data_IF_583639713200
#
_entry.id   IF_583639713200
#
_cell.length_a   1.000
_cell.length_b   1.000
_cell.length_c   1.000
_cell.angle_alpha   90.00
_cell.angle_beta   90.00
_cell.angle_gamma   90.00
#
_symmetry.space_group_name_H-M   'P 1'
#
loop_
_entity.id
_entity.type
_entity.pdbx_description
1 polymer ?
#
# COMPACT_ATOMS: atom_id res chain seq x y z
N UNK A 1 16.64 -21.11 -12.69
CA UNK A 1 15.43 -20.49 -11.80
C UNK A 1 15.58 -20.11 -10.85
N UNK A 2 15.00 -18.70 -11.19
CA UNK A 2 15.43 -17.34 -9.83
C UNK A 2 14.24 -17.47 -8.95
N UNK A 3 14.83 -17.10 -7.82
CA UNK A 3 14.09 -17.41 -6.84
C UNK A 3 13.81 -15.73 -6.38
N UNK A 4 12.88 -15.36 -6.19
CA UNK A 4 12.09 -14.07 -6.31
C UNK A 4 11.93 -13.60 -4.59
N UNK A 5 11.72 -14.70 -3.71
CA UNK A 5 11.87 -14.58 -2.38
C UNK A 5 12.52 -16.08 -1.80
N UNK A 6 13.51 -16.08 -1.14
CA UNK A 6 13.93 -16.83 -0.06
C UNK A 6 14.03 -17.55 1.14
N UNK A 7 12.57 -17.85 1.39
CA UNK A 7 12.75 -18.60 2.52
C UNK A 7 12.24 -17.07 3.52
N UNK A 8 11.71 -16.31 3.14
CA UNK A 8 11.05 -15.02 4.16
C UNK A 8 10.19 -15.49 4.90
N UNK A 9 10.34 -15.00 6.09
CA UNK A 9 9.66 -15.13 7.73
C UNK A 9 8.98 -13.76 7.76
N UNK A 10 8.02 -13.35 8.18
CA UNK A 10 7.89 -11.97 8.54
C UNK A 10 6.42 -12.11 9.07
N UNK A 11 6.31 -11.32 10.32
CA UNK A 11 5.33 -10.77 11.58
C UNK A 11 5.49 -9.77 11.03
N UNK A 12 4.09 -9.03 10.93
CA UNK A 12 3.39 -7.75 11.30
C UNK A 12 2.69 -7.29 12.04
N UNK A 13 2.23 -6.91 13.68
CA UNK A 13 1.58 -7.05 14.43
C UNK A 13 0.59 -6.34 13.98
N UNK A 14 -0.85 -6.12 14.77
CA UNK A 14 -1.86 -4.79 14.23
C UNK A 14 -1.70 -3.44 14.87
N UNK A 15 -1.67 -2.46 13.93
CA UNK A 15 -1.70 -1.53 14.12
C UNK A 15 0.06 -1.12 13.46
N UNK A 16 0.69 -2.09 13.38
CA UNK A 16 2.29 -1.46 12.99
C UNK A 16 1.84 -0.76 11.67
N UNK A 17 3.40 -0.10 10.92
CA UNK A 17 3.40 0.55 9.96
C UNK A 17 4.88 0.33 9.83
N UNK A 18 5.09 -0.60 8.70
CA UNK A 18 6.24 -1.13 8.61
C UNK A 18 6.14 -1.02 7.16
N UNK A 19 7.39 0.00 7.03
CA UNK A 19 8.12 0.56 5.58
C UNK A 19 9.31 -0.32 5.16
N UNK A 20 9.39 -0.95 4.05
CA UNK A 20 10.20 -1.89 3.19
C UNK A 20 11.07 -1.11 2.03
N UNK A 21 12.51 -1.01 2.41
CA UNK A 21 12.86 -0.54 0.92
C UNK A 21 13.58 -1.72 0.42
N UNK A 22 14.99 -1.62 -0.76
CA UNK A 22 15.52 -2.32 -1.35
C UNK A 22 15.99 -2.09 -3.03
N UNK A 23 16.62 -2.72 -3.10
CA UNK A 23 17.53 -2.38 -4.44
C UNK A 23 16.08 -3.00 -6.10
N UNK A 24 16.22 -2.53 -7.31
CA UNK A 24 15.30 -2.85 -7.88
C UNK A 24 15.74 -4.93 -7.83
N UNK A 25 14.42 -5.62 -8.12
CA UNK A 25 14.93 -6.91 -8.28
C UNK A 25 14.95 -7.86 -6.63
N UNK A 26 14.88 -6.97 -5.54
CA UNK A 26 15.22 -7.77 -4.12
C UNK A 26 14.09 -8.14 -3.87
N UNK A 27 12.93 -8.14 -4.38
CA UNK A 27 11.53 -9.06 -4.07
C UNK A 27 10.61 -8.41 -3.34
N UNK A 28 10.48 -7.20 -3.46
CA UNK A 28 9.61 -6.13 -2.91
C UNK A 28 8.22 -6.09 -3.48
N UNK A 29 8.09 -6.27 -4.76
CA UNK A 29 6.50 -6.11 -5.15
C UNK A 29 6.50 -7.51 -5.61
N UNK A 30 7.47 -8.58 -5.29
CA UNK A 30 6.83 -10.15 -5.63
C UNK A 30 6.64 -10.07 -3.70
N UNK A 31 6.91 -9.48 -2.94
CA UNK A 31 6.11 -9.59 -1.67
C UNK A 31 4.93 -9.52 -1.29
N UNK A 32 4.87 -8.14 -2.07
CA UNK A 32 3.01 -7.07 -2.28
C UNK A 32 2.41 -8.31 -2.95
N UNK A 33 3.24 -8.53 -3.94
CA UNK A 33 2.10 -9.14 -5.31
C UNK A 33 1.82 -10.84 -4.02
N UNK A 34 2.51 -11.71 -3.51
CA UNK A 34 2.58 -12.53 -2.57
C UNK A 34 1.17 -12.61 -1.50
N UNK A 35 1.67 -11.33 -0.88
CA UNK A 35 0.38 -10.96 -0.04
C UNK A 35 -1.04 -10.76 -0.61
N UNK A 36 -1.16 -10.02 -1.45
CA UNK A 36 -2.50 -9.46 -2.73
C UNK A 36 -2.99 -10.88 -3.12
N UNK A 37 -1.79 -11.93 -3.28
CA UNK A 37 -2.59 -13.41 -3.82
C UNK A 37 -2.81 -13.35 -5.05
N UNK A 38 -1.76 -12.18 -6.03
CA UNK A 38 -1.64 -12.12 -7.34
C UNK A 38 -1.04 -13.74 -7.84
N UNK A 39 0.06 -13.94 -7.33
CA UNK A 39 0.24 -15.98 -7.09
C UNK A 39 -0.08 -16.17 -6.09
N UNK A 40 0.06 -17.73 -5.80
CA UNK A 40 0.49 -18.50 -4.87
C UNK A 40 2.01 -19.03 -4.35
N UNK A 41 2.87 -18.12 -3.63
CA UNK A 41 3.73 -19.04 -3.22
C UNK A 41 4.06 -20.78 -3.35
N UNK A 42 5.26 -20.63 -3.73
CA UNK A 42 5.68 -22.87 -3.73
C UNK A 42 5.82 -23.33 -2.73
N UNK A 43 6.05 -22.56 -1.48
CA UNK A 43 6.18 -23.07 -0.20
C UNK A 43 5.56 -22.26 0.58
N UNK A 44 5.20 -22.30 2.57
CA UNK A 44 5.49 -21.58 3.42
C UNK A 44 3.78 -21.08 3.20
N UNK A 45 3.24 -20.26 3.98
CA UNK A 45 1.98 -19.94 4.03
C UNK A 45 1.98 -18.65 5.05
N UNK A 46 0.23 -17.64 3.84
CA UNK A 46 0.16 -16.40 4.46
C UNK A 46 -1.12 -16.12 5.19
N UNK A 47 -1.27 -15.60 6.50
CA UNK A 47 -1.94 -15.15 7.29
C UNK A 47 -1.97 -14.02 7.37
N UNK A 48 -3.56 -13.47 7.56
CA UNK A 48 -4.22 -12.19 7.56
C UNK A 48 -5.07 -12.43 8.61
N UNK A 49 -4.82 -11.87 10.03
CA UNK A 49 -6.46 -11.55 10.75
C UNK A 49 -6.68 -12.99 10.93
N UNK A 50 -5.54 -13.42 11.48
CA UNK A 50 -5.62 -15.20 11.46
C UNK A 50 -6.34 -15.79 10.35
N UNK A 51 -6.58 -15.65 9.40
CA UNK A 51 -7.15 -16.18 8.75
C UNK A 51 -6.07 -16.61 7.63
N UNK A 52 -6.02 -17.79 7.50
CA UNK A 52 -4.81 -18.59 6.13
C UNK A 52 -5.60 -18.14 5.17
N UNK A 53 -4.77 -17.26 3.99
CA UNK A 53 -5.03 -16.93 2.69
C UNK A 53 -4.38 -17.35 1.68
N UNK A 54 -3.03 -18.55 1.78
CA UNK A 54 -2.22 -18.89 0.55
C UNK A 54 -2.78 -19.41 -0.57
N UNK A 55 -3.64 -19.97 -0.26
CA UNK A 55 -4.58 -20.49 -1.29
C UNK A 55 -5.87 -19.63 -2.30
N UNK A 56 -5.93 -18.72 -1.19
CA UNK A 56 -6.80 -18.21 -1.68
C UNK A 56 -6.78 -17.10 -3.04
N UNK A 57 -7.57 -16.68 -4.09
CA UNK A 57 -7.67 -15.89 -5.02
C UNK A 57 -7.44 -14.47 -4.90
N UNK A 58 -6.72 -13.47 -5.61
CA UNK A 58 -6.66 -11.85 -4.83
C UNK A 58 -8.09 -11.50 -4.62
N UNK A 59 -9.12 -11.85 -5.55
CA UNK A 59 -10.46 -11.38 -5.11
C UNK A 59 -11.13 -11.71 -3.70
N UNK A 60 -11.10 -12.94 -3.31
CA UNK A 60 -11.22 -12.92 -1.80
C UNK A 60 -10.37 -12.55 -1.12
N UNK A 61 -9.23 -12.46 -1.10
CA UNK A 61 -7.88 -11.39 -0.17
C UNK A 61 -8.56 -10.07 0.23
N UNK A 62 -9.20 -9.51 -1.16
CA UNK A 62 -9.66 -8.05 -1.36
C UNK A 62 -10.37 -7.75 0.35
N UNK A 63 -11.50 -8.84 0.68
CA UNK A 63 -12.13 -8.29 1.70
C UNK A 63 -11.23 -8.32 3.02
N UNK A 64 -10.06 -8.91 2.75
CA UNK A 64 -8.96 -8.20 4.29
C UNK A 64 -7.91 -7.55 3.87
N UNK A 65 -7.80 -6.76 2.62
CA UNK A 65 -6.46 -6.67 1.89
C UNK A 65 -7.00 -5.19 0.89
N UNK A 66 -6.45 -4.10 1.60
CA UNK A 66 -6.39 -2.58 1.13
C UNK A 66 -5.29 -2.48 0.05
N UNK A 67 -5.10 -2.01 -1.01
CA UNK A 67 -4.00 -2.39 -2.04
C UNK A 67 -3.68 -0.42 -2.56
N UNK A 68 -3.04 -0.06 -2.68
CA UNK A 68 -2.97 1.24 -3.47
C UNK A 68 -1.29 1.16 -4.22
N UNK A 69 -1.86 1.06 -5.50
CA UNK A 69 -0.40 1.00 -6.48
C UNK A 69 0.21 2.34 -7.27
N UNK A 70 1.19 1.73 -7.38
CA UNK A 70 2.40 3.08 -7.68
C UNK A 70 1.59 3.60 -9.32
N UNK A 71 0.73 2.98 -9.99
CA UNK A 71 0.17 3.65 -11.23
C UNK A 71 -1.41 3.49 -10.63
N UNK A 72 -2.22 5.19 -10.30
CA UNK A 72 -2.82 5.40 -10.07
C UNK A 72 -4.23 5.15 -10.58
N UNK A 73 -3.44 4.81 -11.81
CA UNK A 73 -5.02 4.09 -12.61
C UNK A 73 -5.19 2.71 -12.53
N UNK A 74 -4.53 1.92 -11.80
CA UNK A 74 -4.65 0.40 -11.59
C UNK A 74 -5.30 0.21 -10.16
N UNK A 75 -6.21 0.37 -10.45
CA UNK A 75 -7.20 0.36 -9.00
C UNK A 75 -8.16 1.14 -9.19
N UNK A 76 -8.61 1.47 -10.26
CA UNK A 76 -9.68 2.78 -10.75
C UNK A 76 -10.57 1.87 -11.67
N UNK A 77 -11.75 2.33 -12.69
CA UNK A 77 -12.54 2.23 -13.71
C UNK A 77 -11.88 3.63 -14.08
N UNK A 78 -11.14 4.00 -15.35
CA UNK A 78 -10.90 5.51 -15.32
C UNK A 78 -11.87 5.99 -16.26
N UNK A 79 -13.10 5.14 -17.19
CA UNK A 79 -13.86 6.50 -17.44
C UNK A 79 -15.71 6.41 -16.65
N UNK A 80 -15.33 5.56 -15.51
CA UNK A 80 -16.61 5.51 -14.49
C UNK A 80 -16.01 6.72 -13.44
N UNK A 81 -17.27 7.48 -13.32
CA UNK A 81 -17.11 8.57 -12.26
C UNK A 81 -17.04 8.80 -10.90
N UNK A 82 -16.28 9.52 -10.38
CA UNK A 82 -16.08 9.53 -8.60
C UNK A 82 -16.72 8.53 -7.74
N UNK A 83 -17.92 9.07 -7.70
CA UNK A 83 -19.13 8.27 -6.98
C UNK A 83 -19.48 6.81 -7.29
N UNK A 84 -18.97 6.05 -8.73
CA UNK A 84 -19.34 5.01 -8.95
C UNK A 84 -18.18 4.35 -8.98
N UNK A 85 -16.75 4.68 -8.91
CA UNK A 85 -15.62 4.18 -7.91
C UNK A 85 -15.64 4.14 -6.58
N UNK A 86 -16.15 4.94 -5.85
CA UNK A 86 -16.40 5.10 -4.81
C UNK A 86 -17.68 4.02 -4.21
N UNK A 87 -18.44 3.86 -4.58
CA UNK A 87 -19.44 2.75 -4.94
C UNK A 87 -19.20 1.11 -4.66
N UNK A 88 -17.78 1.31 -5.95
CA UNK A 88 -17.40 -0.20 -6.21
C UNK A 88 -16.52 -0.60 -4.92
N UNK A 89 -15.16 0.48 -4.23
CA UNK A 89 -15.31 0.39 -2.99
C UNK A 89 -15.59 0.29 -2.03
N UNK A 90 -16.81 0.21 -1.69
CA UNK A 90 -17.99 0.51 -0.76
C UNK A 90 -18.94 -1.11 -0.66
N UNK A 91 -17.94 -1.59 -1.70
CA UNK A 91 -18.81 -3.06 -1.79
C UNK A 91 -17.77 -4.01 -1.64
N UNK A 92 -16.82 -3.68 -1.73
CA UNK A 92 -15.39 -4.57 -0.91
C UNK A 92 -15.84 -5.72 -0.29
N UNK A 93 -15.83 -6.78 -0.33
CA UNK A 93 -15.91 -8.18 0.50
C UNK A 93 -17.52 -8.30 0.74
N UNK A 94 -17.91 -7.56 0.42
CA UNK A 94 -19.97 -7.78 0.28
C UNK A 94 -20.39 -9.06 -0.67
N UNK A 95 -21.31 -9.97 -0.37
CA UNK A 95 -22.11 -10.40 -1.19
C UNK A 95 -22.40 -9.69 -2.48
N UNK A 96 -22.42 -9.93 -3.71
CA UNK A 96 -23.13 -9.36 -4.95
C UNK A 96 -24.55 -9.53 -4.46
N UNK A 97 -25.22 -8.35 -4.51
CA UNK A 97 -26.44 -8.18 -4.98
C UNK A 97 -26.67 -7.03 -5.96
N UNK A 98 -28.11 -7.35 -6.55
CA UNK A 98 -28.11 -6.33 -7.83
C UNK A 98 -28.17 -4.91 -7.18
N UNK A 99 -27.36 -3.76 -7.96
CA UNK A 99 -27.32 -2.54 -6.95
C UNK A 99 -28.20 -1.35 -7.99
N UNK A 100 -29.18 -1.11 -6.77
CA UNK A 100 -30.05 -0.46 -7.88
C UNK A 100 -30.00 1.01 -6.89
N UNK A 101 -29.25 2.35 -8.31
CA UNK A 101 -28.92 3.49 -7.92
C UNK A 101 -28.47 3.96 -6.65
N UNK A 102 -27.63 5.03 -6.90
CA UNK A 102 -27.14 5.68 -5.37
C UNK A 102 -28.06 6.28 -4.80
N UNK A 103 -28.71 5.79 -3.41
CA UNK A 103 -29.52 6.85 -2.68
C UNK A 103 -28.74 8.00 -2.32
N UNK A 104 -29.89 9.10 -2.26
CA UNK A 104 -29.47 10.26 -1.53
C UNK A 104 -28.03 10.22 -0.34
N UNK A 105 -28.84 9.76 0.68
CA UNK A 105 -27.74 9.69 1.80
C UNK A 105 -26.59 9.34 1.70
N UNK A 106 -26.56 7.87 1.19
CA UNK A 106 -25.52 6.95 0.72
C UNK A 106 -24.16 8.10 -0.25
N UNK A 107 -25.01 9.12 -1.10
CA UNK A 107 -24.38 10.16 -1.96
C UNK A 107 -23.53 11.07 -0.90
N UNK A 108 -24.63 11.46 -0.39
CA UNK A 108 -23.88 12.44 0.75
C UNK A 108 -22.82 11.82 1.72
N UNK A 109 -22.87 10.48 2.21
CA UNK A 109 -22.07 10.50 3.12
C UNK A 109 -20.80 10.15 1.71
N UNK A 110 -20.66 9.53 0.49
CA UNK A 110 -19.60 9.66 -0.09
C UNK A 110 -18.89 11.02 0.10
N UNK A 111 -19.83 11.91 -0.70
CA UNK A 111 -18.99 13.46 -0.43
C UNK A 111 -18.50 13.77 0.41
N UNK A 112 -19.49 14.09 1.49
CA UNK A 112 -18.10 13.99 3.37
C UNK A 112 -17.03 13.46 3.01
N UNK A 113 -17.66 12.34 2.75
CA UNK A 113 -15.42 11.50 3.02
C UNK A 113 -14.45 11.78 2.07
N UNK A 114 -15.61 12.65 1.25
CA UNK A 114 -14.13 12.47 -0.32
C UNK A 114 -14.12 14.30 0.42
N UNK A 115 -14.42 14.66 0.73
CA UNK A 115 -14.46 16.18 1.43
C UNK A 115 -13.15 16.52 2.07
N UNK A 116 -13.15 15.04 2.77
CA UNK A 116 -11.72 14.93 3.52
C UNK A 116 -10.55 14.88 3.24
N UNK A 117 -10.62 14.70 2.15
CA UNK A 117 -9.05 14.40 1.35
C UNK A 117 -8.55 16.01 1.33
N UNK A 118 -9.26 16.84 1.61
CA UNK A 118 -9.35 18.26 1.26
C UNK A 118 -8.61 18.79 -0.59
N UNK A 119 -9.24 17.88 -1.55
CA UNK A 119 -8.53 18.53 -2.78
C UNK A 119 -9.93 18.77 -3.64
N UNK A 120 -10.64 19.23 -3.21
CA UNK A 120 -12.18 19.57 -3.74
C UNK A 120 -12.82 18.47 -5.41
N UNK A 121 -12.61 18.18 -4.47
CA UNK A 121 -13.33 16.17 -5.30
C UNK A 121 -14.52 16.27 -5.24
N UNK A 122 -15.30 16.81 -3.48
CA UNK A 122 -16.49 16.71 -3.42
C UNK A 122 -17.72 17.04 -4.28
N UNK A 123 -16.98 18.07 -5.25
CA UNK A 123 -17.82 19.40 -6.27
C UNK A 123 -17.56 18.39 -7.53
N UNK A 124 -16.98 17.13 -7.39
CA UNK A 124 -16.78 16.67 -8.82
C UNK A 124 -16.90 15.11 -8.82
N UNK A 125 -17.78 14.88 -7.95
CA UNK A 125 -18.58 13.24 -7.89
C UNK A 125 -18.90 12.59 -8.89
N UNK A 126 -18.76 13.62 -10.34
CA UNK A 126 -19.96 12.77 -10.98
C UNK A 126 -18.97 13.42 -12.53
N UNK A 127 -17.32 13.20 -12.31
CA UNK A 127 -16.37 13.61 -13.06
C UNK A 127 -15.58 12.23 -13.19
N UNK A 128 -15.51 11.50 -14.37
CA UNK A 128 -15.14 10.52 -15.10
C UNK A 128 -13.64 10.61 -13.76
N UNK A 129 -12.95 9.79 -13.23
CA UNK A 129 -11.98 9.50 -12.72
C UNK A 129 -10.77 9.85 -13.45
N UNK A 130 -10.58 9.37 -14.90
CA UNK A 130 -9.87 9.34 -15.71
C UNK A 130 -9.31 10.84 -16.22
N UNK A 131 -10.45 11.88 -15.45
CA UNK A 131 -10.12 13.29 -15.77
C UNK A 131 -9.53 13.75 -14.58
N UNK A 132 -9.11 13.22 -13.77
CA UNK A 132 -8.94 13.78 -12.34
C UNK A 132 -6.88 14.11 -12.63
N UNK A 133 -6.38 14.76 -11.58
CA UNK A 133 -5.20 14.87 -11.54
C UNK A 133 -4.44 13.70 -10.99
N UNK A 134 -2.84 13.22 -10.72
CA UNK A 134 -2.20 12.62 -10.73
C UNK A 134 -2.68 12.09 -9.28
N UNK A 135 -2.30 13.28 -8.44
CA UNK A 135 -2.27 13.22 -6.62
C UNK A 135 -3.95 13.24 -6.62
N UNK A 136 -5.18 13.94 -7.18
CA UNK A 136 -6.50 13.27 -6.77
C UNK A 136 -6.63 12.10 -6.91
N UNK A 137 -6.36 11.43 -8.15
CA UNK A 137 -6.44 10.32 -8.23
C UNK A 137 -5.57 9.32 -7.00
N UNK A 138 -4.54 9.70 -6.64
CA UNK A 138 -4.01 8.51 -5.73
C UNK A 138 -4.87 9.12 -4.78
N UNK A 139 -4.94 10.02 -3.99
CA UNK A 139 -5.53 10.37 -2.93
C UNK A 139 -7.22 9.61 -2.75
N UNK A 140 -8.05 9.44 -3.68
CA UNK A 140 -9.23 9.03 -4.12
C UNK A 140 -8.28 7.55 -4.19
N UNK A 141 -7.66 6.81 -4.57
CA UNK A 141 -7.36 5.09 -4.22
C UNK A 141 -6.94 4.76 -3.43
N UNK A 142 -6.37 5.59 -2.26
CA UNK A 142 -6.52 5.46 -0.97
C UNK A 142 -7.52 5.58 -0.34
N UNK A 143 -8.77 6.20 -0.43
CA UNK A 143 -10.26 6.40 0.22
C UNK A 143 -10.41 4.92 -0.06
N UNK A 144 -10.40 4.33 -1.25
CA UNK A 144 -10.96 3.62 -2.23
C UNK A 144 -10.88 2.29 -1.20
N UNK A 145 -9.26 2.75 -1.28
CA UNK A 145 -8.23 0.99 -0.19
C UNK A 145 -8.83 0.90 0.75
N UNK A 146 -9.02 2.09 1.74
CA UNK A 146 -9.41 2.44 3.28
C UNK A 146 -11.26 2.92 3.52
N UNK A 147 -11.96 2.35 2.55
CA UNK A 147 -13.25 2.88 2.52
C UNK A 147 -13.77 2.15 3.82
N UNK A 148 -13.31 0.65 3.53
CA UNK A 148 -13.69 -0.42 4.66
C UNK A 148 -12.61 -0.82 5.12
N UNK A 149 -12.17 -0.20 6.21
CA UNK A 149 -11.15 -0.90 7.30
C UNK A 149 -10.32 -2.20 6.74
N UNK A 150 -9.16 -2.10 5.80
CA UNK A 150 -8.33 -3.74 5.84
C UNK A 150 -8.14 -4.28 6.75
N UNK A 151 -8.03 -5.62 6.96
CA UNK A 151 -6.59 -5.70 8.32
C UNK A 151 -5.53 -5.82 7.62
N UNK A 152 -4.90 -5.43 6.40
CA UNK A 152 -3.47 -4.79 6.17
C UNK A 152 -3.61 -4.25 4.80
N UNK A 153 -3.18 -2.70 4.42
CA UNK A 153 -2.99 -1.73 3.82
C UNK A 153 -1.60 -1.82 2.44
N UNK A 154 -1.80 -2.25 1.75
CA UNK A 154 -0.34 -2.52 0.85
C UNK A 154 -0.41 -1.38 0.13
N UNK A 155 1.16 -0.37 0.29
CA UNK A 155 1.36 0.64 -0.31
C UNK A 155 2.37 0.33 -1.21
N UNK A 156 2.31 0.43 -2.43
CA UNK A 156 3.28 0.40 -3.80
C UNK A 156 4.06 1.40 -3.95
N UNK A 157 4.60 1.93 -3.62
CA UNK A 157 5.71 3.50 -4.77
C UNK A 157 4.42 4.15 -4.59
N UNK A 158 3.40 4.49 -3.99
CA UNK A 158 1.89 4.86 -4.03
C UNK A 158 2.52 6.88 -4.66
N UNK A 159 3.69 7.38 -4.24
CA UNK A 159 3.39 8.53 -4.43
C UNK A 159 4.51 9.12 -5.45
N UNK A 160 5.27 7.82 -5.92
CA UNK A 160 6.51 7.98 -6.91
C UNK A 160 6.12 8.64 -7.87
N UNK A 161 4.76 8.71 -8.68
CA UNK A 161 4.71 8.85 -10.28
C UNK A 161 3.86 10.74 -10.23
N UNK A 162 4.01 10.88 -8.85
CA UNK A 162 3.57 12.27 -8.37
C UNK A 162 4.50 13.67 -8.68
N UNK A 163 4.02 14.52 -9.01
CA UNK A 163 4.79 15.72 -8.99
C UNK A 163 5.06 16.02 -6.93
N UNK A 164 5.95 16.53 -6.52
CA UNK A 164 6.72 16.65 -5.47
C UNK A 164 5.23 17.04 -4.58
N UNK A 165 4.80 18.26 -4.76
CA UNK A 165 3.48 18.87 -3.95
C UNK A 165 2.20 17.97 -3.89
N UNK A 166 2.03 17.17 -5.05
CA UNK A 166 1.09 16.00 -5.14
C UNK A 166 1.74 14.82 -3.74
N UNK A 167 2.51 14.50 -4.41
CA UNK A 167 3.12 13.36 -3.32
C UNK A 167 3.18 13.95 -1.62
N UNK A 168 4.00 15.11 -1.52
CA UNK A 168 3.68 15.51 0.04
C UNK A 168 2.56 15.48 0.74
N UNK A 169 1.24 15.73 -0.14
CA UNK A 169 -0.32 15.88 0.35
C UNK A 169 -0.47 14.54 0.33
N UNK A 170 -0.09 13.53 -0.44
CA UNK A 170 -0.98 12.36 -0.58
C UNK A 170 -0.19 11.62 0.74
N UNK A 171 1.35 11.93 0.71
CA UNK A 171 1.84 10.94 2.19
C UNK A 171 0.74 11.67 2.98
N UNK A 172 0.93 13.36 3.79
CA UNK A 172 0.25 13.49 4.83
C UNK A 172 -1.19 12.92 4.54
N UNK A 173 -1.72 12.85 4.37
CA UNK A 173 -3.36 11.98 3.97
C UNK A 173 -3.05 10.58 3.93
N UNK A 174 -2.09 9.59 3.77
CA UNK A 174 -1.98 8.75 3.94
C UNK A 174 -1.60 8.39 5.62
N UNK A 175 -0.43 9.29 6.45
CA UNK A 175 -0.36 9.18 7.67
C UNK A 175 -1.43 8.98 8.10
N UNK A 176 -2.19 10.29 7.98
CA UNK A 176 -3.42 10.93 8.73
C UNK A 176 -4.82 9.60 8.77
N UNK A 177 -4.86 9.14 7.87
CA UNK A 177 -6.10 7.57 7.54
C UNK A 177 -5.28 6.51 8.52
N UNK A 178 -3.84 6.07 8.15
CA UNK A 178 -3.20 4.97 8.94
C UNK A 178 -3.23 5.24 10.36
N UNK A 179 -3.28 6.73 11.00
CA UNK A 179 -2.96 6.67 12.35
C UNK A 179 -4.83 6.91 12.66
N UNK A 180 -5.36 7.36 12.28
CA UNK A 180 -6.95 7.57 12.93
C UNK A 180 -7.60 6.40 13.01
N UNK A 181 -7.31 5.44 11.79
CA UNK A 181 -7.72 3.83 11.42
C UNK A 181 -7.11 2.83 12.14
N UNK A 182 -6.14 3.04 12.72
CA UNK A 182 -4.96 2.17 13.06
C UNK A 182 -4.78 1.08 12.43
N UNK A 183 -4.79 1.32 10.77
CA UNK A 183 -4.40 0.56 10.11
C UNK A 183 -2.80 -0.15 10.38
N UNK A 184 -2.93 -1.85 9.59
CA UNK A 184 -1.72 -2.17 9.77
C UNK A 184 -1.14 -2.22 8.30
N UNK A 185 -0.30 -1.40 8.29
CA UNK A 185 0.41 -1.16 6.99
C UNK A 185 1.20 -1.58 6.64
N UNK A 186 1.74 -1.71 5.39
CA UNK A 186 3.06 -2.39 4.74
C UNK A 186 3.64 -1.35 3.38
N UNK A 187 4.18 -0.51 3.42
CA UNK A 187 4.60 0.47 2.53
C UNK A 187 6.26 0.10 1.78
N UNK A 188 6.31 0.30 0.47
CA UNK A 188 7.10 0.32 -0.47
C UNK A 188 7.42 1.22 -0.84
N UNK A 189 9.03 1.58 -0.81
CA UNK A 189 9.33 3.18 -0.64
C UNK A 189 10.97 2.82 -1.16
N UNK A 190 11.19 3.43 -2.11
CA UNK A 190 12.97 3.72 -2.84
C UNK A 190 13.27 5.28 -2.19
N UNK A 191 12.68 6.26 -1.34
CA UNK A 191 12.63 7.23 -1.08
C UNK A 191 13.10 7.35 0.06
N UNK A 192 14.69 7.46 0.29
CA UNK A 192 14.89 6.86 1.63
C UNK A 192 14.94 8.02 2.91
N UNK A 193 14.40 8.86 3.01
CA UNK A 193 13.84 10.49 3.37
C UNK A 193 12.03 9.85 3.86
N UNK A 194 11.34 8.95 3.01
CA UNK A 194 10.21 8.75 3.24
C UNK A 194 10.29 7.28 4.39
N UNK A 195 11.03 6.16 3.61
CA UNK A 195 11.74 5.69 4.68
C UNK A 195 12.12 5.86 5.98
N UNK A 196 12.95 6.68 6.40
CA UNK A 196 12.89 7.14 7.74
C UNK A 196 11.95 7.70 8.72
N UNK A 197 11.09 8.65 7.68
CA UNK A 197 9.99 9.68 8.70
C UNK A 197 8.68 9.19 8.27
N UNK A 198 8.45 7.88 7.65
CA UNK A 198 7.35 7.08 7.68
C UNK A 198 7.12 5.76 8.53
N UNK A 199 6.39 5.36 9.19
CA UNK A 199 6.18 4.15 10.10
C UNK A 199 7.12 4.03 11.24
N UNK A 200 6.88 3.22 11.67
CA UNK A 200 7.35 2.62 12.77
C UNK A 200 8.43 1.03 13.16
N UNK A 201 8.33 0.85 11.91
CA UNK A 201 9.58 -0.50 11.45
C UNK A 201 10.26 0.01 10.00
N UNK A 202 11.24 -0.17 9.98
CA UNK A 202 11.82 -0.35 8.93
C UNK A 202 13.04 -1.72 8.24
N UNK A 203 12.24 -2.18 7.08
CA UNK A 203 12.89 -3.80 6.47
C UNK A 203 13.50 -3.48 5.32
N UNK A 204 14.96 -3.86 5.18
CA UNK A 204 15.39 -3.96 3.76
C UNK A 204 15.26 -4.95 3.48
N UNK A 205 15.22 -5.52 2.12
CA UNK A 205 15.19 -6.45 1.45
C UNK A 205 16.16 -6.36 0.65
N UNK A 206 17.30 -7.52 0.39
CA UNK A 206 18.03 -8.16 -0.77
C UNK A 206 18.23 -9.69 -0.74
N UNK A 207 18.17 -9.61 -2.25
CA UNK A 207 18.21 -10.77 -3.10
C UNK A 207 16.87 -11.89 -2.77
N UNK A 208 15.36 -11.12 -2.18
CA UNK A 208 14.43 -12.16 -2.15
C UNK A 208 14.59 -12.51 -0.12
N UNK A 209 15.45 -12.30 0.30
CA UNK A 209 15.49 -12.13 1.95
C UNK A 209 15.49 -10.79 2.75
N UNK A 210 15.28 -11.32 3.84
CA UNK A 210 15.76 -9.82 4.73
C UNK A 210 16.97 -9.45 5.16
N UNK A 211 17.07 -8.26 4.67
CA UNK A 211 19.15 -8.46 5.04
C UNK A 211 18.76 -7.20 6.55
N UNK A 212 17.53 -6.71 7.08
CA UNK A 212 17.91 -5.65 7.84
C UNK A 212 16.37 -5.33 8.11
N UNK A 213 16.02 -5.58 9.64
CA UNK A 213 15.14 -5.35 10.10
C UNK A 213 14.74 -4.22 11.67
N UNK A 214 14.45 -3.30 11.27
CA UNK A 214 14.32 -1.98 12.40
C UNK A 214 13.74 -1.27 13.20
N UNK A 215 13.05 -1.92 14.21
CA UNK A 215 12.39 -0.93 15.29
C UNK A 215 12.51 -0.07 15.54
N UNK A 216 11.32 0.69 15.97
CA UNK A 216 11.16 2.54 15.61
C UNK A 216 12.35 2.88 16.34
N UNK A 217 12.72 2.67 17.83
CA UNK A 217 14.24 3.40 18.34
C UNK A 217 15.41 3.19 17.70
N UNK A 218 15.69 1.90 16.85
CA UNK A 218 16.45 1.97 16.07
C UNK A 218 16.67 2.80 14.66
N UNK A 219 15.57 2.76 14.41
CA UNK A 219 15.08 3.47 13.05
C UNK A 219 15.29 4.99 13.19
N UNK A 220 15.00 5.50 14.44
CA UNK A 220 14.83 6.92 14.67
C UNK A 220 16.45 7.72 15.05
N UNK A 221 17.29 6.48 15.56
CA UNK A 221 18.66 6.70 15.60
C UNK A 221 18.91 7.05 14.12
N UNK A 222 19.28 6.60 12.69
CA UNK A 222 19.53 6.57 12.04
C UNK A 222 19.17 7.64 10.74
N UNK A 223 20.28 8.44 10.45
CA UNK A 223 20.81 9.18 9.32
C UNK A 223 20.61 8.55 7.60
N UNK A 224 20.36 9.63 6.68
CA UNK A 224 20.04 9.28 5.70
C UNK A 224 21.54 8.86 5.21
N UNK A 225 22.32 9.32 5.47
CA UNK A 225 23.48 8.95 5.08
C UNK A 225 24.08 7.66 5.50
N UNK A 226 23.81 7.30 6.73
CA UNK A 226 23.80 6.34 7.80
C UNK A 226 22.95 4.65 6.72
N UNK A 227 21.31 4.90 6.33
CA UNK A 227 20.90 4.18 5.66
C UNK A 227 21.34 4.10 4.52
N UNK A 228 21.99 4.31 3.31
CA UNK A 228 22.35 4.39 2.12
C UNK A 228 23.73 3.97 2.46
N UNK A 229 24.68 4.06 3.01
CA UNK A 229 25.91 3.24 3.80
C UNK A 229 25.77 1.81 3.69
N UNK A 230 24.84 1.29 4.71
CA UNK A 230 24.10 0.00 4.79
C UNK A 230 23.59 -0.65 3.74
N UNK A 231 22.49 0.48 2.82
CA UNK A 231 21.98 0.07 1.53
C UNK A 231 23.62 -0.49 0.40
N UNK A 232 24.36 0.29 0.53
CA UNK A 232 25.81 0.34 -0.08
C UNK A 232 26.82 -1.10 -0.16
N UNK A 233 26.89 -0.98 1.49
CA UNK A 233 27.66 -1.86 1.88
C UNK A 233 27.09 -3.72 1.91
N UNK A 234 25.77 -3.55 1.95
CA UNK A 234 24.52 -4.83 1.20
C UNK A 234 25.35 -5.54 0.16
N UNK A 235 25.45 -4.51 -1.09
CA UNK A 235 26.25 -4.75 -2.64
C UNK A 235 27.63 -5.43 -2.16
N UNK A 236 28.31 -5.24 -1.26
CA UNK A 236 29.62 -5.25 -1.06
C UNK A 236 30.40 -6.27 -0.87
N UNK A 237 29.29 -7.39 0.12
CA UNK A 237 30.31 -8.86 0.49
C UNK A 237 29.77 -9.84 -0.07
N UNK A 238 29.55 -10.15 -1.30
CA UNK A 238 30.13 -11.05 -2.40
C UNK A 238 31.19 -11.31 -3.37
N UNK A 239 32.56 -10.98 -2.92
CA UNK A 239 33.93 -11.13 -3.22
C UNK A 239 34.65 -11.26 -2.17
N UNK A 240 34.66 -12.56 -1.63
CA UNK A 240 36.01 -13.13 -1.24
C UNK A 240 35.37 -14.58 -0.67
N UNK A 241 35.77 -15.92 -1.36
CA UNK A 241 35.72 -17.16 -0.32
C UNK A 241 35.96 -17.88 -1.69
N UNK A 242 37.03 -18.08 -1.65
CA UNK A 242 37.42 -19.31 -2.95
C UNK A 242 37.47 -20.56 -2.26
#
# INVERSE_FOLDING_TARGET
MVVALAGLTLTIPDGQFLVVIGANGSGKSTLLNGIAGTFTPDTGSIIVDGVDVTNQPAYRRARYIGRVFQNPFAGTAPTMTVAENLRLAALRGLPKRPLIGLSRAFRSELQHRVAGLGMGLEDRMETPIGLLSGGQRQALTLLMATFRPPAILLLDEHTAALDPGSATKVMELTKQIVNEKKLTTLMVTHDMEQALNVGNRLLMMERGAIAMDLAEQEKSQLTIAELLARFAGGRGSVVSGQ
#
